data_IF_299184279445
#
_entry.id   IF_299184279445
#
_cell.length_a   1.000
_cell.length_b   1.000
_cell.length_c   1.000
_cell.angle_alpha   90.00
_cell.angle_beta   90.00
_cell.angle_gamma   90.00
#
_symmetry.space_group_name_H-M   'P 1'
#
loop_
_entity.id
_entity.type
_entity.pdbx_description
1 polymer ?
#
# COMPACT_ATOMS: atom_id res chain seq x y z
N UNK A 1 11.65 15.28 -2.39
CA UNK A 1 11.17 14.34 -3.30
C UNK A 1 9.63 13.87 -2.68
N UNK A 2 8.84 14.91 -3.08
CA UNK A 2 7.42 15.14 -1.72
C UNK A 2 6.63 13.37 -1.79
N UNK A 3 6.79 13.23 -0.86
CA UNK A 3 6.12 11.99 -0.29
C UNK A 3 4.50 12.43 0.02
N UNK A 4 3.92 11.24 -1.26
CA UNK A 4 3.02 12.01 -1.46
C UNK A 4 1.56 11.34 -0.61
N UNK A 5 1.66 10.47 0.47
CA UNK A 5 0.93 10.16 1.63
C UNK A 5 1.66 10.14 2.82
N UNK A 6 0.97 10.19 3.74
CA UNK A 6 1.43 10.25 5.43
C UNK A 6 1.85 8.57 6.02
N UNK A 7 2.84 9.33 7.04
CA UNK A 7 3.33 8.29 8.15
C UNK A 7 2.67 7.22 8.13
N UNK A 8 1.31 7.21 8.40
CA UNK A 8 0.74 6.38 8.58
C UNK A 8 0.21 4.88 8.09
N UNK A 9 0.29 5.38 6.33
CA UNK A 9 0.02 4.92 5.48
C UNK A 9 1.26 3.77 4.94
N UNK A 10 2.41 4.79 5.27
CA UNK A 10 3.62 4.05 4.69
C UNK A 10 4.18 2.99 6.09
N UNK A 11 3.77 2.96 7.68
CA UNK A 11 4.00 1.94 8.35
C UNK A 11 2.98 0.90 8.22
N UNK A 12 1.91 1.03 7.60
CA UNK A 12 1.15 0.04 7.02
C UNK A 12 1.24 -1.11 6.12
N UNK A 13 1.47 -0.13 4.87
CA UNK A 13 2.28 -0.89 3.80
C UNK A 13 3.43 -1.37 3.72
N UNK A 14 5.21 -1.33 4.69
CA UNK A 14 5.43 -1.44 5.30
C UNK A 14 5.94 -2.83 5.82
N UNK A 15 4.50 -3.09 6.75
CA UNK A 15 4.23 -4.17 7.73
C UNK A 15 3.86 -5.17 7.39
N UNK A 16 3.52 -4.65 5.54
CA UNK A 16 2.86 -5.92 4.28
C UNK A 16 3.94 -6.10 3.44
N UNK A 17 5.31 -5.89 3.62
CA UNK A 17 6.44 -5.97 2.43
C UNK A 17 7.34 -6.63 3.41
N UNK A 18 7.40 -7.95 3.35
CA UNK A 18 8.76 -8.66 4.39
C UNK A 18 9.64 -8.69 3.53
N UNK A 19 10.15 -8.16 2.56
CA UNK A 19 11.56 -8.05 1.22
C UNK A 19 11.37 -6.67 1.50
N UNK A 20 11.12 -6.32 2.13
CA UNK A 20 11.57 -4.56 2.45
C UNK A 20 11.87 -4.53 3.64
N UNK A 21 13.26 -4.17 3.56
CA UNK A 21 13.88 -3.76 4.87
C UNK A 21 13.93 -2.37 5.60
N UNK A 22 14.12 -2.44 7.07
CA UNK A 22 13.49 -1.66 7.99
C UNK A 22 13.76 -0.20 7.38
N UNK A 23 15.66 -0.42 6.86
CA UNK A 23 16.94 0.72 6.43
C UNK A 23 16.23 1.27 4.78
N UNK A 24 15.00 0.23 3.94
CA UNK A 24 15.36 1.35 2.52
C UNK A 24 13.59 1.49 2.56
N UNK A 25 14.04 2.87 1.95
CA UNK A 25 12.64 4.16 1.86
C UNK A 25 11.59 3.52 0.68
N UNK A 26 10.67 3.34 1.32
CA UNK A 26 9.40 3.18 0.58
C UNK A 26 8.93 4.02 -0.45
N UNK A 27 9.58 3.68 -2.32
CA UNK A 27 9.71 4.63 -2.95
C UNK A 27 7.93 4.38 -3.81
N UNK A 28 7.61 5.57 -4.39
CA UNK A 28 6.64 5.89 -5.05
C UNK A 28 6.62 4.75 -6.50
N UNK A 29 7.53 4.47 -6.56
CA UNK A 29 7.14 3.52 -7.69
C UNK A 29 8.17 1.93 -7.53
N UNK A 30 7.98 1.66 -6.00
CA UNK A 30 8.23 0.16 -5.40
C UNK A 30 7.51 -0.77 -5.90
N UNK A 31 8.03 -1.68 -7.04
CA UNK A 31 6.89 -2.64 -6.79
C UNK A 31 6.78 -3.48 -5.58
N UNK A 32 5.12 -3.31 -4.89
CA UNK A 32 5.09 -3.80 -4.24
C UNK A 32 4.70 -5.97 -3.72
N UNK A 33 4.61 -6.17 -4.91
CA UNK A 33 4.73 -7.71 -5.33
C UNK A 33 6.10 -8.07 -5.33
N UNK A 34 6.58 -7.54 -5.78
CA UNK A 34 8.37 -7.78 -5.74
C UNK A 34 9.12 -7.95 -4.21
N UNK A 35 8.47 -6.61 -3.23
CA UNK A 35 9.02 -6.49 -2.24
C UNK A 35 7.76 -7.70 -1.28
N UNK A 36 6.93 -8.57 -1.70
CA UNK A 36 6.48 -9.87 -1.32
C UNK A 36 5.03 -9.17 -0.70
N UNK A 37 4.38 -8.65 -1.19
CA UNK A 37 3.37 -8.32 -1.26
C UNK A 37 2.21 -9.30 -1.94
N UNK A 38 1.70 -10.70 -1.25
CA UNK A 38 1.00 -11.68 -1.28
C UNK A 38 -0.54 -11.25 -1.79
N UNK A 39 -1.26 -12.28 -2.08
CA UNK A 39 -3.22 -12.53 -2.06
C UNK A 39 -3.09 -12.03 -0.69
N UNK A 40 -2.32 -13.07 0.81
CA UNK A 40 -3.41 -12.88 1.88
C UNK A 40 -2.62 -11.22 2.19
N UNK A 41 -1.65 -10.99 2.38
CA UNK A 41 -1.27 -9.44 2.22
C UNK A 41 -1.97 -8.42 1.93
N UNK A 42 -2.35 -8.64 0.75
CA UNK A 42 -2.95 -7.67 0.33
C UNK A 42 -4.43 -7.43 0.66
N UNK A 43 -4.54 -8.62 1.11
CA UNK A 43 -6.56 -8.70 1.95
C UNK A 43 -6.32 -7.66 3.47
N UNK A 44 -5.21 -8.28 4.16
CA UNK A 44 -4.69 -7.50 5.29
C UNK A 44 -3.99 -6.18 5.05
N UNK A 45 -3.24 -6.11 4.54
CA UNK A 45 -3.55 -4.03 3.84
C UNK A 45 -4.32 -3.38 3.42
N UNK A 46 -5.63 -4.02 2.98
CA UNK A 46 -6.75 -3.83 2.53
C UNK A 46 -7.78 -3.22 3.65
N UNK A 47 -8.09 -4.73 4.50
CA UNK A 47 -8.50 -4.26 5.67
C UNK A 47 -7.91 -2.77 7.00
N UNK A 48 -6.53 -3.14 6.66
CA UNK A 48 -5.48 -2.13 7.83
C UNK A 48 -6.26 -0.40 7.11
N UNK A 49 -6.11 -0.35 6.15
CA UNK A 49 -6.20 0.79 5.53
C UNK A 49 -7.60 1.36 5.62
N UNK A 50 -8.34 0.48 5.44
CA UNK A 50 -9.88 0.72 5.56
C UNK A 50 -10.36 1.08 7.09
N UNK A 51 -9.73 0.39 7.47
CA UNK A 51 -9.82 0.28 9.50
C UNK A 51 -9.53 1.86 9.84
N UNK A 52 -7.81 2.17 9.37
CA UNK A 52 -7.12 3.62 9.34
C UNK A 52 -7.31 4.60 9.33
N UNK A 53 -8.01 4.97 7.87
CA UNK A 53 -8.76 5.87 7.14
C UNK A 53 -10.09 5.54 7.19
N UNK A 54 -10.58 4.93 7.57
CA UNK A 54 -12.24 4.76 8.19
C UNK A 54 -12.90 5.24 6.49
N UNK A 55 -12.46 4.51 5.47
CA UNK A 55 -13.26 4.35 4.38
C UNK A 55 -13.33 3.00 3.71
N UNK A 56 -13.81 2.72 2.54
CA UNK A 56 -14.06 1.57 2.09
C UNK A 56 -13.51 1.84 0.60
N UNK A 57 -12.72 0.80 0.31
CA UNK A 57 -12.50 0.99 -1.32
C UNK A 57 -13.43 0.06 -2.21
N UNK A 58 -13.25 0.78 -3.27
CA UNK A 58 -14.53 0.32 -4.12
C UNK A 58 -14.08 -0.90 -5.04
N UNK A 59 -14.73 -1.78 -4.90
CA UNK A 59 -14.58 -3.25 -5.36
C UNK A 59 -14.00 -2.87 -7.18
N UNK A 60 -13.99 -1.64 -7.98
CA UNK A 60 -13.27 -1.86 -9.26
C UNK A 60 -12.01 -1.06 -9.06
N UNK A 61 -11.48 -0.40 -7.66
CA UNK A 61 -10.24 0.20 -7.09
C UNK A 61 -9.58 -1.14 -6.92
N UNK A 62 -9.86 -2.39 -6.47
CA UNK A 62 -9.14 -3.86 -6.19
C UNK A 62 -8.21 -4.43 -7.44
N UNK A 63 -7.74 -3.95 -8.02
CA UNK A 63 -7.24 -4.61 -9.29
C UNK A 63 -5.25 -4.46 -9.04
N UNK A 64 -4.73 -5.91 -9.61
CA UNK A 64 -3.80 -5.38 -9.74
C UNK A 64 -2.68 -4.03 -9.62
N UNK A 65 -3.34 -3.37 -10.62
CA UNK A 65 -2.70 -2.13 -10.80
C UNK A 65 -2.71 -0.95 -9.32
N UNK A 66 -3.72 -1.29 -8.73
CA UNK A 66 -3.64 -0.65 -7.31
C UNK A 66 -2.60 -0.90 -6.10
N UNK A 67 -2.47 -2.35 -6.45
CA UNK A 67 -1.54 -2.95 -5.67
C UNK A 67 -0.28 -2.93 -6.02
N UNK A 68 0.06 -2.72 -7.08
CA UNK A 68 1.29 -2.35 -8.04
C UNK A 68 2.20 -1.98 -7.21
N UNK A 69 1.86 -0.38 -6.79
CA UNK A 69 2.58 0.40 -6.07
C UNK A 69 2.44 1.19 -5.29
N UNK A 70 3.29 1.94 -3.88
CA UNK A 70 2.55 2.60 -3.08
C UNK A 70 1.88 3.89 -3.97
N UNK A 71 2.14 4.40 -4.81
CA UNK A 71 1.60 5.68 -5.46
C UNK A 71 0.24 5.42 -6.26
N UNK A 72 0.39 4.19 -6.67
CA UNK A 72 -1.61 3.77 -6.86
C UNK A 72 -2.32 3.36 -5.96
N UNK A 73 -1.85 2.78 -5.02
CA UNK A 73 -2.47 2.88 -3.87
C UNK A 73 -2.74 3.73 -3.08
N UNK A 74 -2.06 4.76 -2.80
CA UNK A 74 -2.27 5.80 -2.34
C UNK A 74 -3.21 6.56 -3.12
N UNK A 75 -3.32 7.14 -4.61
CA UNK A 75 -4.27 7.46 -4.98
C UNK A 75 -5.54 6.95 -5.17
N UNK A 76 -5.79 5.42 -4.64
CA UNK A 76 -6.87 4.39 -4.87
C UNK A 76 -7.66 5.14 -3.59
N UNK A 77 -7.16 5.23 -2.56
CA UNK A 77 -6.95 5.74 -0.72
C UNK A 77 -7.73 7.60 -0.86
N UNK A 78 -6.70 8.44 -1.58
CA UNK A 78 -7.18 9.48 -1.46
C UNK A 78 -8.23 10.13 -2.18
N UNK A 79 -8.74 9.24 -3.41
CA UNK A 79 -9.27 9.52 -4.61
C UNK A 79 -11.04 10.21 -4.00
#
# INVERSE_FOLDING_TARGET
>A
MDVIWDDRFEELVRRSLPFLPPSEELRADTDLTDAGLDSLGIVELLTSLEQAYGVRFAEDALTRETFGTPATLWRALSG
#
